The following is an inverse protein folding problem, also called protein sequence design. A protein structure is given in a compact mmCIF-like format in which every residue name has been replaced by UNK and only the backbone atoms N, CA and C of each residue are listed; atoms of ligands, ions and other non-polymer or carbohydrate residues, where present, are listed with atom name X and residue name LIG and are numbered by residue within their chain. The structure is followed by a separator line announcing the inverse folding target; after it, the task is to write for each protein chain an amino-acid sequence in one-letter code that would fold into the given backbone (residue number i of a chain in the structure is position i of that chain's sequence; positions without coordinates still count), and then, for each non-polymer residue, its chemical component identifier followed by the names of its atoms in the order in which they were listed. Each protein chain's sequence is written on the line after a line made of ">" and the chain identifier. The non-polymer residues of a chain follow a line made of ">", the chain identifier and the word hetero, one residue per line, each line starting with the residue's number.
data_IF_103709452633
#
_entry.id   IF_103709452633
#
_cell.length_a   1.000
_cell.length_b   1.000
_cell.length_c   1.000
_cell.angle_alpha   90.00
_cell.angle_beta   90.00
_cell.angle_gamma   90.00
#
_symmetry.space_group_name_H-M   'P 1'
#
loop_
_entity.id
_entity.type
_entity.pdbx_description
1 polymer ?
#
# COMPACT_ATOMS: atom_id res chain seq x y z
N UNK A 1 6.59 -14.76 20.13
CA UNK A 1 5.84 -14.18 19.13
C UNK A 1 4.43 -14.77 18.92
N UNK A 2 3.90 -15.30 19.72
CA UNK A 2 2.51 -15.45 19.62
C UNK A 2 1.40 -14.95 20.25
N UNK A 3 1.80 -13.86 21.32
CA UNK A 3 0.68 -12.93 21.75
C UNK A 3 -0.37 -11.61 21.07
N UNK A 4 0.16 -11.31 19.87
CA UNK A 4 -0.73 -10.15 19.69
C UNK A 4 -1.93 -10.54 18.52
N UNK A 5 -1.57 -12.01 17.75
CA UNK A 5 -2.47 -12.44 17.26
C UNK A 5 -3.52 -13.36 17.71
N UNK A 6 -3.89 -13.23 19.03
CA UNK A 6 -4.64 -13.73 20.17
C UNK A 6 -6.08 -12.80 20.03
N UNK A 7 -7.34 -13.18 19.37
CA UNK A 7 -8.49 -12.48 19.75
C UNK A 7 -8.65 -11.70 20.69
N UNK A 8 -7.62 -11.78 21.70
CA UNK A 8 -8.44 -10.79 22.85
C UNK A 8 -7.18 -9.81 22.85
N UNK A 9 -6.07 -9.59 21.93
CA UNK A 9 -5.17 -8.71 22.08
C UNK A 9 -5.99 -7.75 20.65
N UNK A 10 -6.45 -8.33 19.85
CA UNK A 10 -6.79 -7.81 18.42
C UNK A 10 -7.93 -7.08 18.99
N UNK A 11 -9.04 -7.50 20.02
CA UNK A 11 -10.19 -6.78 20.81
C UNK A 11 -9.62 -5.83 21.65
N UNK A 12 -8.62 -5.45 22.10
CA UNK A 12 -8.09 -4.61 22.83
C UNK A 12 -7.39 -3.48 22.13
N UNK A 13 -6.75 -3.70 20.94
CA UNK A 13 -6.09 -2.78 19.95
C UNK A 13 -7.64 -1.87 19.49
N UNK A 14 -8.75 -3.08 19.00
CA UNK A 14 -9.69 -2.23 17.99
C UNK A 14 -10.68 -1.38 19.24
N UNK A 15 -11.05 -1.60 20.28
CA UNK A 15 -11.57 -1.08 21.31
C UNK A 15 -11.22 0.39 21.39
N UNK A 16 -9.70 0.53 21.83
CA UNK A 16 -8.95 1.40 21.66
C UNK A 16 -9.05 2.60 20.44
N UNK A 17 -9.28 1.77 19.30
CA UNK A 17 -9.16 2.48 17.89
C UNK A 17 -10.93 3.26 17.76
N UNK A 18 -12.11 2.42 18.20
CA UNK A 18 -13.44 2.82 18.54
C UNK A 18 -13.42 3.75 19.59
N UNK A 19 -12.66 3.92 20.40
CA UNK A 19 -13.30 4.84 21.81
C UNK A 19 -12.72 6.47 21.40
N UNK A 20 -11.57 6.47 21.29
CA UNK A 20 -10.80 7.57 19.93
C UNK A 20 -11.09 8.27 18.52
N UNK A 21 -11.71 7.48 18.27
CA UNK A 21 -12.40 8.48 16.99
C UNK A 21 -13.78 9.28 17.09
N UNK A 22 -14.25 8.77 18.33
CA UNK A 22 -15.04 9.32 19.09
C UNK A 22 -14.90 11.06 19.46
N UNK A 23 -13.07 11.08 19.51
CA UNK A 23 -12.84 12.14 20.32
C UNK A 23 -11.97 13.35 19.86
N UNK A 24 -12.07 12.99 18.12
CA UNK A 24 -10.94 13.75 17.36
C UNK A 24 -11.82 14.76 16.31
N UNK A 25 -12.34 15.57 16.99
CA UNK A 25 -13.38 17.22 16.25
C UNK A 25 -12.75 18.20 16.58
N UNK A 26 -11.09 18.49 17.44
CA UNK A 26 -10.72 19.55 17.53
C UNK A 26 -9.36 19.47 17.21
N UNK A 27 -8.78 20.70 16.69
CA UNK A 27 -7.63 20.85 16.83
C UNK A 27 -6.22 20.03 16.08
N UNK A 28 -5.17 20.86 15.65
CA UNK A 28 -3.93 21.21 14.61
C UNK A 28 -3.09 21.32 16.32
N UNK A 29 -2.08 20.12 16.20
CA UNK A 29 -0.59 20.77 16.09
C UNK A 29 0.41 19.48 15.71
N UNK A 30 1.85 20.00 14.96
CA UNK A 30 2.71 19.03 14.54
C UNK A 30 3.48 18.53 15.56
N UNK A 31 3.97 17.28 15.09
CA UNK A 31 5.59 16.97 15.19
C UNK A 31 5.81 15.11 14.82
N UNK A 32 6.74 14.67 13.77
CA UNK A 32 6.73 13.87 12.77
C UNK A 32 7.88 13.24 13.15
N UNK A 33 7.79 11.44 13.97
CA UNK A 33 8.99 10.83 14.57
C UNK A 33 9.74 10.46 13.13
N UNK A 34 10.94 9.84 13.21
CA UNK A 34 11.45 9.85 12.36
C UNK A 34 11.07 7.87 12.75
N UNK A 35 11.10 7.46 11.27
CA UNK A 35 10.96 6.03 11.16
C UNK A 35 12.33 5.01 11.03
N UNK A 36 12.61 4.32 11.80
CA UNK A 36 13.60 3.51 10.87
C UNK A 36 13.00 2.11 11.24
N UNK A 37 12.62 1.37 10.22
CA UNK A 37 12.01 -0.12 9.20
C UNK A 37 13.30 -0.66 9.53
N UNK A 38 13.25 -2.16 9.94
CA UNK A 38 13.80 -3.04 9.39
C UNK A 38 12.93 -4.24 9.46
N UNK A 39 13.05 -4.70 8.66
CA UNK A 39 12.09 -5.95 7.66
C UNK A 39 12.75 -7.56 7.74
N UNK A 40 13.40 -7.37 7.91
CA UNK A 40 14.41 -8.29 7.99
C UNK A 40 13.55 -10.07 8.31
N UNK A 41 11.96 -9.95 9.05
CA UNK A 41 11.49 -10.80 9.29
C UNK A 41 10.73 -12.00 8.74
N UNK A 42 10.52 -10.92 7.23
CA UNK A 42 8.89 -11.82 6.61
C UNK A 42 9.31 -12.04 5.59
N UNK A 43 10.68 -12.96 5.25
CA UNK A 43 10.66 -13.46 3.93
C UNK A 43 11.46 -14.97 3.95
N UNK A 44 10.75 -15.65 3.96
CA UNK A 44 10.95 -17.11 3.90
C UNK A 44 11.07 -17.51 2.46
N UNK A 45 11.48 -17.80 1.27
CA UNK A 45 11.05 -17.84 -0.29
C UNK A 45 10.77 -19.54 -0.25
N UNK A 46 9.65 -19.80 -1.03
CA UNK A 46 9.44 -21.07 -1.35
C UNK A 46 10.07 -21.88 -2.00
N UNK A 47 10.50 -23.16 -1.81
CA UNK A 47 11.82 -23.69 -2.05
C UNK A 47 11.28 -23.87 -3.89
N UNK A 48 12.54 -23.46 -5.07
CA UNK A 48 12.30 -23.47 -6.25
C UNK A 48 12.92 -24.80 -6.33
N UNK A 49 12.17 -25.46 -7.16
CA UNK A 49 12.65 -26.81 -8.02
C UNK A 49 12.67 -26.49 -9.42
N UNK A 50 14.36 -26.60 -9.48
CA UNK A 50 14.53 -26.58 -10.76
C UNK A 50 13.87 -27.78 -11.71
N UNK A 51 13.56 -27.54 -12.64
CA UNK A 51 13.57 -28.17 -13.95
C UNK A 51 13.16 -27.61 -15.35
N UNK A 52 14.53 -28.34 -16.19
CA UNK A 52 14.72 -27.48 -17.02
C UNK A 52 13.84 -28.26 -18.35
N UNK A 53 12.87 -27.39 -19.05
CA UNK A 53 12.96 -28.14 -20.58
C UNK A 53 12.92 -26.90 -21.56
N UNK A 54 14.01 -26.54 -22.61
CA UNK A 54 14.15 -26.06 -23.91
C UNK A 54 13.03 -27.08 -24.90
N UNK A 55 12.35 -26.39 -25.90
CA UNK A 55 11.82 -26.24 -26.71
C UNK A 55 10.86 -25.85 -27.67
N UNK A 56 11.72 -25.06 -28.86
CA UNK A 56 11.10 -24.25 -29.72
C UNK A 56 9.86 -24.50 -30.70
N UNK A 57 9.37 -23.24 -30.82
CA UNK A 57 8.52 -23.24 -31.90
C UNK A 57 8.03 -21.67 -32.78
N UNK A 58 8.65 -21.55 -33.59
CA UNK A 58 8.67 -20.63 -34.72
C UNK A 58 7.26 -19.84 -35.02
N UNK A 59 7.31 -18.47 -35.30
CA UNK A 59 6.41 -18.13 -36.49
C UNK A 59 5.53 -17.66 -36.55
N UNK A 60 4.29 -16.30 -36.17
CA UNK A 60 3.69 -15.96 -37.39
C UNK A 60 3.89 -13.82 -36.74
N UNK A 61 4.18 -14.02 -37.98
CA UNK A 61 4.46 -12.34 -37.65
C UNK A 61 2.96 -11.79 -38.36
N UNK A 62 2.07 -11.25 -37.43
CA UNK A 62 0.84 -10.43 -38.54
C UNK A 62 1.76 -9.07 -38.03
N UNK A 63 1.88 -8.14 -39.15
CA UNK A 63 2.23 -6.92 -39.81
C UNK A 63 1.42 -6.26 -39.34
N UNK A 64 0.93 -5.58 -38.31
CA UNK A 64 -0.20 -4.43 -37.99
C UNK A 64 0.18 -3.11 -38.65
N UNK A 65 -0.33 -2.74 -39.34
CA UNK A 65 -0.61 -1.42 -40.02
C UNK A 65 -0.04 -0.56 -38.51
N UNK A 66 0.79 0.02 -38.39
CA UNK A 66 1.35 1.36 -38.08
C UNK A 66 1.16 2.35 -38.52
N UNK A 67 -0.61 2.85 -38.76
CA UNK A 67 -1.17 4.31 -38.58
C UNK A 67 -2.39 4.74 -38.05
N UNK A 68 -2.59 4.57 -37.13
CA UNK A 68 -3.26 5.28 -35.68
C UNK A 68 -2.07 5.80 -34.80
N UNK A 69 -2.79 7.29 -35.06
CA UNK A 69 -1.72 8.30 -34.65
C UNK A 69 -2.18 8.03 -32.60
N UNK A 70 -1.30 7.69 -32.16
CA UNK A 70 -1.34 7.34 -30.71
C UNK A 70 -1.17 8.87 -30.21
N UNK A 71 -2.01 9.43 -29.29
CA UNK A 71 -2.34 10.53 -28.42
C UNK A 71 -0.50 10.88 -27.70
N UNK A 72 -0.07 11.92 -28.08
CA UNK A 72 1.10 11.78 -27.69
C UNK A 72 1.14 11.97 -26.13
N UNK A 73 1.62 10.95 -25.30
CA UNK A 73 1.36 10.74 -24.07
C UNK A 73 2.49 11.74 -22.96
N UNK A 74 2.66 12.60 -23.73
CA UNK A 74 3.57 13.78 -23.16
C UNK A 74 2.95 14.95 -22.12
N UNK A 75 1.57 15.28 -23.17
CA UNK A 75 0.51 16.38 -22.24
C UNK A 75 -0.45 16.57 -21.46
N UNK A 76 -0.19 14.87 -20.94
CA UNK A 76 -1.36 14.84 -19.40
C UNK A 76 -0.64 14.86 -18.58
N UNK A 77 -0.85 16.07 -17.84
CA UNK A 77 -0.89 15.70 -16.09
C UNK A 77 -1.71 14.64 -15.67
N UNK A 78 -1.37 14.04 -14.95
CA UNK A 78 -1.83 12.68 -14.28
C UNK A 78 -3.10 13.08 -13.80
N UNK A 79 -4.28 12.99 -14.60
CA UNK A 79 -5.45 13.20 -13.62
C UNK A 79 -5.70 11.39 -12.92
N UNK A 80 -6.66 11.51 -11.92
CA UNK A 80 -6.82 9.95 -11.27
C UNK A 80 -7.29 9.41 -11.93
N UNK A 81 -7.38 9.60 -13.12
CA UNK A 81 -8.38 8.01 -13.91
C UNK A 81 -7.03 7.85 -14.44
N UNK A 82 -5.67 8.33 -14.77
CA UNK A 82 -4.84 7.59 -15.74
C UNK A 82 -4.02 6.25 -14.99
N UNK A 83 -4.13 6.12 -13.57
CA UNK A 83 -3.77 5.36 -12.76
C UNK A 83 -4.89 3.87 -12.82
N UNK A 84 -5.89 4.14 -13.05
CA UNK A 84 -7.40 3.41 -12.66
C UNK A 84 -6.95 2.04 -13.20
N UNK A 85 -6.49 1.25 -14.33
CA UNK A 85 -6.44 0.24 -15.14
C UNK A 85 -5.46 -0.33 -14.70
N UNK A 86 -4.13 0.42 -13.76
CA UNK A 86 -2.80 -0.18 -12.70
C UNK A 86 -4.04 -0.44 -11.77
N UNK A 87 -4.69 0.29 -10.61
CA UNK A 87 -5.11 -0.14 -9.85
C UNK A 87 -6.28 -1.54 -9.75
N UNK A 88 -6.66 -1.31 -10.68
CA UNK A 88 -7.31 -2.99 -11.27
C UNK A 88 -6.87 -4.05 -11.69
N UNK A 89 -6.04 -3.66 -12.25
CA UNK A 89 -4.75 -4.45 -12.48
C UNK A 89 -4.01 -5.57 -10.45
N UNK A 90 -3.91 -4.55 -9.90
CA UNK A 90 -2.56 -5.09 -9.46
C UNK A 90 -3.95 -5.57 -7.78
N UNK A 91 -5.24 -4.74 -7.82
CA UNK A 91 -6.36 -5.33 -7.02
C UNK A 91 -7.02 -6.95 -7.57
N UNK A 92 -6.72 -7.23 -8.69
CA UNK A 92 -6.94 -8.15 -9.00
C UNK A 92 -6.06 -9.02 -8.62
N UNK A 93 -4.69 -9.03 -9.30
CA UNK A 93 -3.80 -9.89 -8.60
C UNK A 93 -3.69 -10.34 -7.39
N UNK A 94 -3.57 -9.29 -6.58
CA UNK A 94 -3.14 -9.30 -4.78
C UNK A 94 -4.50 -9.52 -4.72
N UNK A 95 -5.82 -9.80 -5.04
CA UNK A 95 -7.20 -10.27 -4.43
C UNK A 95 -7.52 -9.14 -3.26
N UNK A 96 -7.66 -7.86 -3.85
CA UNK A 96 -8.18 -6.42 -2.97
C UNK A 96 -9.23 -6.01 -3.91
N UNK A 97 -9.75 -4.96 -2.82
CA UNK A 97 -10.38 -4.41 -3.03
C UNK A 97 -10.18 -2.80 -4.19
N UNK A 98 -9.87 -2.51 -5.13
CA UNK A 98 -9.35 -1.37 -6.07
C UNK A 98 -10.07 0.18 -5.12
N UNK A 99 -11.30 0.01 -4.60
CA UNK A 99 -11.18 0.99 -3.89
C UNK A 99 -10.52 1.33 -2.38
N UNK A 100 -10.07 0.67 -1.92
CA UNK A 100 -9.42 0.68 -0.93
C UNK A 100 -8.13 1.31 -1.48
N UNK A 101 -7.20 0.59 -2.53
CA UNK A 101 -6.07 0.91 -2.74
C UNK A 101 -6.26 2.30 -3.19
N UNK A 102 -7.20 2.83 -3.95
CA UNK A 102 -7.43 3.90 -4.79
C UNK A 102 -7.54 5.09 -3.15
N UNK A 103 -8.19 4.67 -2.16
CA UNK A 103 -8.30 5.30 -1.08
C UNK A 103 -6.68 5.83 -0.14
N UNK A 104 -6.01 4.29 -0.54
CA UNK A 104 -4.40 4.92 0.20
C UNK A 104 -3.97 5.70 -0.85
N UNK A 105 -3.86 5.40 -1.67
CA UNK A 105 -3.23 6.53 -2.99
C UNK A 105 -3.69 7.57 -2.61
N UNK A 106 -4.99 8.14 -2.42
CA UNK A 106 -5.59 9.13 -1.95
C UNK A 106 -4.93 9.76 -0.79
N UNK A 107 -4.53 9.74 0.08
CA UNK A 107 -3.93 10.11 1.08
C UNK A 107 -2.48 10.09 1.27
N UNK A 108 -2.01 9.13 0.85
CA UNK A 108 -0.79 9.02 0.79
C UNK A 108 -0.26 10.28 -0.49
N UNK A 109 -0.72 10.48 -1.31
CA UNK A 109 0.09 11.42 -2.64
C UNK A 109 -0.67 12.19 -3.05
N UNK A 110 -1.89 11.85 -3.00
CA UNK A 110 -2.97 12.45 -4.16
C UNK A 110 -3.15 12.33 -5.44
N UNK A 111 -2.42 10.83 -5.79
CA UNK A 111 -2.22 10.99 -6.89
C UNK A 111 -1.18 11.26 -7.63
N UNK A 112 -0.14 11.73 -7.05
CA UNK A 112 1.29 12.79 -7.38
C UNK A 112 2.01 11.32 -7.69
N UNK A 113 2.72 10.74 -8.78
CA UNK A 113 3.92 9.61 -8.95
C UNK A 113 5.07 10.36 -8.45
N UNK A 114 5.37 11.59 -8.67
CA UNK A 114 6.75 11.99 -8.14
C UNK A 114 6.51 12.95 -6.34
N UNK A 115 5.55 11.89 -5.49
CA UNK A 115 5.46 12.46 -4.33
C UNK A 115 6.69 12.01 -3.39
N UNK A 116 7.22 12.83 -2.90
CA UNK A 116 8.29 12.57 -1.89
C UNK A 116 8.05 13.11 -0.12
N UNK A 117 7.95 12.39 0.49
CA UNK A 117 7.37 12.53 2.25
C UNK A 117 9.21 13.02 2.58
N UNK A 118 8.90 14.05 3.69
CA UNK A 118 9.93 14.88 4.22
C UNK A 118 10.96 13.03 5.13
N UNK A 119 10.04 12.32 5.67
CA UNK A 119 11.14 11.01 5.74
C UNK A 119 11.30 9.80 4.57
N UNK A 120 11.28 10.51 3.24
CA UNK A 120 12.03 10.03 2.08
C UNK A 120 10.87 9.19 1.65
N UNK A 121 9.86 8.75 1.98
CA UNK A 121 8.52 7.66 1.35
C UNK A 121 8.50 8.11 0.38
N UNK A 122 8.22 7.22 -1.01
CA UNK A 122 8.01 7.62 -2.54
C UNK A 122 7.22 7.25 -3.09
N UNK A 123 6.68 7.98 -4.14
CA UNK A 123 5.47 7.80 -4.98
C UNK A 123 4.02 7.91 -4.85
N UNK A 124 3.19 7.01 -5.18
CA UNK A 124 2.00 7.08 -5.46
C UNK A 124 1.50 5.98 -3.96
N UNK A 125 1.76 5.32 -3.65
CA UNK A 125 1.55 4.69 -2.01
C UNK A 125 3.18 5.04 -0.86
N UNK A 126 3.81 5.83 -1.82
CA UNK A 126 4.25 6.53 -0.35
C UNK A 126 5.56 5.12 0.57
N UNK A 127 5.57 4.49 -0.84
CA UNK A 127 7.31 3.39 -0.58
C UNK A 127 8.29 3.63 0.38
N UNK A 128 8.31 3.47 1.44
CA UNK A 128 9.93 3.66 1.93
C UNK A 128 11.07 3.16 1.47
N UNK A 129 11.95 3.70 1.17
CA UNK A 129 13.55 3.12 0.28
C UNK A 129 13.35 1.47 1.15
N UNK A 130 13.51 1.03 2.09
CA UNK A 130 14.11 0.19 2.98
C UNK A 130 12.15 -0.83 2.02
N UNK A 131 11.51 -0.98 2.48
CA UNK A 131 10.21 -1.55 1.98
C UNK A 131 10.31 -1.43 0.49
N UNK A 132 10.27 -0.33 -0.38
CA UNK A 132 10.47 -0.51 -1.59
C UNK A 132 11.44 -1.57 -2.45
N UNK A 133 12.43 -1.74 -1.73
CA UNK A 133 14.01 -2.61 -1.86
C UNK A 133 13.30 -4.11 -1.58
N UNK A 134 12.82 -4.49 -0.25
CA UNK A 134 12.18 -5.70 -0.31
C UNK A 134 10.84 -6.13 -0.83
N UNK A 135 10.60 -5.21 -1.86
CA UNK A 135 9.35 -6.10 -2.33
C UNK A 135 9.51 -6.17 -3.79
N UNK A 136 10.96 -5.28 -3.96
CA UNK A 136 11.20 -5.84 -5.10
C UNK A 136 10.98 -4.81 -6.19
N UNK A 137 10.72 -3.76 -5.61
CA UNK A 137 10.31 -2.15 -6.41
C UNK A 137 11.33 -1.87 -7.00
N UNK A 138 11.74 -1.14 -8.31
CA UNK A 138 13.10 -0.83 -8.54
C UNK A 138 13.30 0.56 -8.85
N UNK A 139 12.17 1.26 -9.19
CA UNK A 139 11.84 2.71 -8.93
C UNK A 139 10.56 3.08 -8.67
N UNK A 140 10.53 3.22 -7.40
CA UNK A 140 9.25 4.00 -6.31
C UNK A 140 8.41 5.12 -7.12
N UNK A 141 9.36 5.34 -8.36
CA UNK A 141 8.22 6.82 -8.53
C UNK A 141 7.55 6.16 -10.15
N UNK A 142 8.08 5.36 -10.25
CA UNK A 142 6.91 4.19 -11.57
C UNK A 142 6.19 3.72 -10.96
N UNK A 143 4.49 4.32 -11.64
CA UNK A 143 3.46 4.33 -10.81
C UNK A 143 2.67 2.37 -10.91
N UNK A 144 3.64 1.70 -12.00
CA UNK A 144 2.91 0.39 -12.05
C UNK A 144 3.79 -0.55 -11.34
N UNK A 145 4.82 0.23 -10.77
CA UNK A 145 6.14 -0.90 -9.83
C UNK A 145 5.50 -0.31 -8.46
N UNK A 146 5.24 1.18 -8.34
CA UNK A 146 4.45 1.10 -6.74
C UNK A 146 3.51 0.82 -6.33
N UNK A 147 2.17 1.01 -7.41
CA UNK A 147 1.07 0.66 -6.73
C UNK A 147 0.90 -0.87 -6.67
N UNK A 148 1.71 -1.75 -7.56
CA UNK A 148 1.61 -3.17 -7.20
C UNK A 148 2.83 -3.54 -5.72
N UNK A 149 3.59 -2.59 -5.73
CA UNK A 149 4.66 -3.24 -4.15
C UNK A 149 3.87 -2.66 -3.25
N UNK A 150 3.21 -1.66 -3.50
CA UNK A 150 2.15 -0.94 -1.97
C UNK A 150 0.81 -1.69 -1.82
N UNK A 151 0.24 -2.33 -3.11
CA UNK A 151 -0.61 -3.00 -3.12
C UNK A 151 -0.48 -4.87 -2.27
N UNK A 152 0.39 -5.55 -2.83
CA UNK A 152 1.40 -6.76 -2.04
C UNK A 152 1.61 -6.27 -0.79
N UNK A 153 2.53 -5.06 -0.07
CA UNK A 153 2.29 -4.84 0.91
C UNK A 153 0.94 -4.91 1.56
N UNK A 154 0.24 -4.24 1.06
CA UNK A 154 -1.05 -3.62 1.64
C UNK A 154 -1.50 -5.16 2.60
N UNK A 155 -1.92 -5.63 1.31
CA UNK A 155 -2.33 -7.22 1.18
C UNK A 155 -1.72 -8.37 2.21
N UNK A 156 -0.44 -7.93 2.56
CA UNK A 156 0.50 -8.76 3.76
C UNK A 156 0.11 -8.49 4.90
N UNK A 157 -0.47 -7.28 5.11
CA UNK A 157 -0.31 -6.65 6.26
C UNK A 157 -2.49 -6.71 6.30
N UNK A 158 -2.64 -7.26 5.63
CA UNK A 158 -4.06 -7.92 5.83
C UNK A 158 -4.62 -9.16 6.43
N UNK A 159 -3.46 -9.72 5.95
CA UNK A 159 -3.43 -11.28 6.11
C UNK A 159 -2.96 -11.10 7.67
N UNK A 160 -1.80 -10.50 7.81
CA UNK A 160 -1.14 -10.69 8.99
C UNK A 160 -2.45 -10.25 10.52
N UNK A 161 -3.27 -9.16 9.75
CA UNK A 161 -4.07 -8.86 11.17
C UNK A 161 -5.38 -9.25 10.82
N UNK A 162 -5.71 -10.97 10.03
CA UNK A 162 -6.82 -11.22 9.85
C UNK A 162 -7.93 -10.53 9.34
N UNK A 163 -7.82 -10.02 8.12
CA UNK A 163 -8.55 -8.70 7.38
C UNK A 163 -8.97 -7.66 8.13
N UNK A 164 -8.35 -7.01 9.47
CA UNK A 164 -8.88 -5.99 9.97
C UNK A 164 -7.73 -5.23 9.11
N UNK A 165 -8.89 -4.01 8.48
CA UNK A 165 -8.40 -2.76 7.63
C UNK A 165 -7.71 -1.95 8.50
N UNK A 166 -8.47 -1.56 9.90
CA UNK A 166 -7.51 -0.65 10.91
C UNK A 166 -6.20 -0.92 11.21
N UNK A 167 -6.24 -1.94 11.45
CA UNK A 167 -5.23 -2.86 11.98
C UNK A 167 -3.92 -3.25 11.14
N UNK A 168 -4.29 -3.37 9.59
CA UNK A 168 -3.39 -3.66 8.21
C UNK A 168 -2.87 -1.74 8.01
N UNK A 169 -3.95 -1.05 8.42
CA UNK A 169 -3.78 0.85 7.92
C UNK A 169 -2.67 0.93 9.12
N UNK A 170 -3.17 0.90 10.36
CA UNK A 170 -2.06 1.45 11.11
C UNK A 170 -1.04 0.54 10.93
N UNK A 171 -0.62 -0.54 11.05
CA UNK A 171 0.61 -1.12 10.68
C UNK A 171 1.63 -0.54 8.85
N UNK A 172 0.87 -0.18 7.88
CA UNK A 172 0.61 0.34 6.63
C UNK A 172 1.54 2.07 7.21
N UNK A 173 1.10 2.46 7.79
CA UNK A 173 1.79 3.91 8.20
C UNK A 173 2.54 4.05 9.31
N UNK A 174 2.53 3.65 10.63
CA UNK A 174 3.00 3.25 11.96
C UNK A 174 4.48 1.87 11.74
N UNK A 175 4.06 1.12 11.28
CA UNK A 175 4.94 -0.01 11.16
C UNK A 175 4.26 -0.88 11.69
N UNK A 176 4.29 -2.32 11.48
CA UNK A 176 3.99 -3.16 11.88
C UNK A 176 5.23 -3.87 13.66
N UNK A 177 6.08 -3.07 13.14
CA UNK A 177 7.05 -3.63 14.33
C UNK A 177 6.55 -2.52 15.83
N UNK A 178 6.11 -1.39 15.19
CA UNK A 178 5.38 -0.40 16.25
C UNK A 178 4.34 -0.87 16.90
N UNK A 179 3.32 -1.08 16.02
CA UNK A 179 2.30 -1.24 16.54
C UNK A 179 2.09 -2.45 17.57
N UNK A 180 2.98 -3.74 16.94
CA UNK A 180 3.23 -4.72 18.05
C UNK A 180 3.58 -4.10 19.24
N UNK A 181 4.76 -3.59 19.40
CA UNK A 181 5.19 -3.55 20.45
C UNK A 181 4.99 -2.40 21.30
N UNK A 182 4.14 -1.45 20.57
CA UNK A 182 3.78 -0.54 21.78
C UNK A 182 2.18 -0.11 20.81
N UNK A 183 1.18 -0.83 21.00
CA UNK A 183 -0.27 -0.33 20.50
C UNK A 183 -1.08 0.50 21.52
N UNK A 184 -0.58 0.94 22.66
CA UNK A 184 -1.33 1.70 23.39
C UNK A 184 -0.59 3.32 23.14
N UNK A 185 0.65 3.38 21.87
CA UNK A 185 1.30 5.01 21.47
C UNK A 185 1.51 5.10 20.41
N UNK A 186 0.23 4.34 19.88
CA UNK A 186 -0.47 4.76 18.10
C UNK A 186 0.04 6.34 18.11
N UNK A 187 0.48 6.63 17.45
CA UNK A 187 0.65 8.34 16.85
C UNK A 187 -0.65 8.67 16.76
N UNK A 188 -1.30 10.28 16.68
CA UNK A 188 -2.29 11.05 16.68
C UNK A 188 -2.67 10.75 14.99
N UNK A 189 -1.29 11.54 14.36
CA UNK A 189 -0.83 11.36 13.18
C UNK A 189 -1.08 9.78 12.33
N UNK A 190 -0.98 8.57 12.78
CA UNK A 190 -1.70 7.26 12.15
C UNK A 190 -3.16 7.05 12.92
N UNK A 191 -3.87 7.52 13.82
CA UNK A 191 -4.76 7.22 14.20
C UNK A 191 -6.04 8.37 12.89
N UNK A 192 -5.26 9.76 12.30
CA UNK A 192 -6.12 10.34 11.89
C UNK A 192 -5.91 9.97 10.28
N UNK A 193 -4.86 8.98 9.72
CA UNK A 193 -4.19 8.64 8.29
C UNK A 193 -5.31 7.10 8.41
N UNK A 194 -5.68 6.66 9.55
CA UNK A 194 -6.78 5.75 9.22
C UNK A 194 -7.81 5.94 8.89
N UNK A 195 -8.76 6.80 9.55
CA UNK A 195 -9.60 7.90 9.71
C UNK A 195 -10.24 7.92 8.17
N UNK A 196 -8.74 9.10 7.69
CA UNK A 196 -8.92 9.44 6.47
C UNK A 196 -9.29 8.65 5.13
N UNK A 197 -8.71 7.35 5.33
CA UNK A 197 -8.24 6.53 4.61
C UNK A 197 -9.64 5.60 4.58
N UNK A 198 -10.08 5.46 5.78
CA UNK A 198 -11.82 5.00 6.16
C UNK A 198 -12.57 5.43 5.50
N UNK A 199 -12.90 6.55 5.76
CA UNK A 199 -13.50 7.52 5.08
C UNK A 199 -14.19 7.53 3.75
N UNK A 200 -12.45 7.70 3.14
CA UNK A 200 -12.55 8.09 1.52
C UNK A 200 -12.94 6.57 1.09
N UNK A 201 -12.71 5.57 1.24
CA UNK A 201 -13.01 4.09 1.24
C UNK A 201 -15.05 3.61 1.31
N UNK A 202 -15.06 4.52 2.55
CA UNK A 202 -16.75 4.18 3.17
C UNK A 202 -17.04 5.21 1.57
N UNK A 203 -16.81 6.75 1.51
CA UNK A 203 -17.13 7.45 0.38
C UNK A 203 -17.25 6.62 -1.09
N UNK A 204 -16.51 5.62 -0.99
CA UNK A 204 -16.44 5.35 -2.66
C UNK A 204 -17.48 4.40 -2.98
N UNK A 205 -18.06 3.98 -1.78
CA UNK A 205 -19.55 2.55 -1.89
C UNK A 205 -20.58 3.26 -1.63
N UNK A 206 -20.44 4.78 -1.55
CA UNK A 206 -21.90 4.75 -1.78
C UNK A 206 -22.79 5.32 -2.62
#
# INVERSE_FOLDING_TARGET
>A
MQELTSPTSRKRIQGMMDIELLDMMDEDHEEKPDFIFNLSCLLEPPAVSNDTDLHEASKNQRIINTNDVLPNINDVLPSKHSFDAVIENAAKIHDMDPDLIKSVIQIESNFHPESTSSAGAMGLMQLMPGTAKDLGVKNAYDPVENIMGGTKYLKSLLNRYGGDTSLALAAYNWGAGNLEKNPDKMPRETRNYISKVTQHYRDSKA
#
